data_IF_624160866504
#
_entry.id   IF_624160866504
#
_cell.length_a   1.000
_cell.length_b   1.000
_cell.length_c   1.000
_cell.angle_alpha   90.00
_cell.angle_beta   90.00
_cell.angle_gamma   90.00
#
_symmetry.space_group_name_H-M   'P 1'
#
loop_
_entity.id
_entity.type
_entity.pdbx_description
1 polymer ?
#
# COMPACT_ATOMS: atom_id res chain seq x y z
N UNK A 1 43.37 -27.88 -70.27
CA UNK A 1 42.21 -27.14 -69.28
C UNK A 1 41.42 -26.54 -70.90
N UNK A 2 40.26 -27.50 -70.41
CA UNK A 2 39.40 -26.77 -71.82
C UNK A 2 38.81 -25.46 -71.40
N UNK A 3 38.96 -24.10 -72.51
CA UNK A 3 38.26 -23.23 -72.72
C UNK A 3 36.65 -22.88 -71.76
N UNK A 4 36.33 -23.81 -72.33
CA UNK A 4 34.66 -23.68 -72.75
C UNK A 4 34.13 -23.90 -70.90
N UNK A 5 34.76 -24.41 -70.21
CA UNK A 5 34.66 -25.04 -68.73
C UNK A 5 34.79 -23.42 -68.53
N UNK A 6 36.14 -23.03 -68.06
CA UNK A 6 36.00 -21.32 -67.56
C UNK A 6 35.33 -20.27 -67.96
N UNK A 7 34.51 -20.45 -69.04
CA UNK A 7 33.57 -19.92 -69.83
C UNK A 7 32.40 -19.95 -68.81
N UNK A 8 31.76 -21.23 -68.50
CA UNK A 8 30.89 -21.57 -68.09
C UNK A 8 31.05 -20.96 -66.58
N UNK A 9 31.87 -21.22 -65.70
CA UNK A 9 32.10 -20.75 -64.43
C UNK A 9 32.26 -19.03 -64.38
N UNK A 10 32.65 -18.27 -65.53
CA UNK A 10 32.69 -17.11 -65.17
C UNK A 10 31.16 -16.66 -65.11
N UNK A 11 30.22 -17.39 -66.23
CA UNK A 11 29.36 -16.84 -66.37
C UNK A 11 28.47 -16.90 -65.01
N UNK A 12 28.22 -18.01 -64.14
CA UNK A 12 28.01 -18.09 -62.89
C UNK A 12 28.26 -17.30 -62.26
N UNK A 13 29.31 -17.11 -61.69
CA UNK A 13 30.13 -15.88 -61.04
C UNK A 13 29.48 -14.70 -60.85
N UNK A 14 29.41 -14.08 -62.30
CA UNK A 14 28.96 -12.68 -62.50
C UNK A 14 27.47 -12.49 -62.15
N UNK A 15 26.68 -13.86 -62.70
CA UNK A 15 25.12 -13.73 -62.46
C UNK A 15 24.82 -13.78 -61.20
N UNK A 16 25.45 -15.17 -59.86
CA UNK A 16 24.97 -15.23 -58.64
C UNK A 16 25.84 -14.96 -57.35
N UNK A 17 26.84 -14.24 -57.79
CA UNK A 17 27.81 -13.50 -56.81
C UNK A 17 27.36 -12.96 -55.22
N UNK A 18 25.66 -12.44 -55.65
CA UNK A 18 24.91 -12.02 -54.74
C UNK A 18 23.56 -12.71 -54.69
N UNK A 19 23.17 -14.23 -54.75
CA UNK A 19 22.49 -14.58 -54.95
C UNK A 19 21.67 -14.82 -53.75
N UNK A 20 22.78 -15.61 -52.63
CA UNK A 20 22.25 -15.26 -51.15
C UNK A 20 21.64 -13.93 -50.49
N UNK A 21 22.30 -13.19 -51.03
CA UNK A 21 21.92 -11.85 -50.30
C UNK A 21 20.69 -11.26 -50.94
N UNK A 22 20.06 -11.67 -52.04
CA UNK A 22 18.99 -11.40 -52.59
C UNK A 22 17.35 -12.06 -51.60
N UNK A 23 17.87 -13.32 -51.50
CA UNK A 23 17.08 -14.47 -50.84
C UNK A 23 17.07 -13.87 -48.89
N UNK A 24 17.83 -13.12 -48.68
CA UNK A 24 19.04 -13.01 -47.04
C UNK A 24 17.53 -11.71 -46.92
N UNK A 25 18.17 -10.69 -48.06
CA UNK A 25 17.08 -9.55 -47.44
C UNK A 25 15.77 -9.56 -47.31
N UNK A 26 14.81 -10.00 -48.09
CA UNK A 26 13.49 -10.23 -48.48
C UNK A 26 13.41 -11.22 -46.37
N UNK A 27 13.89 -12.24 -46.70
CA UNK A 27 13.75 -12.96 -45.04
C UNK A 27 14.14 -12.44 -43.72
N UNK A 28 14.85 -11.39 -43.68
CA UNK A 28 15.31 -10.38 -42.45
C UNK A 28 14.71 -9.10 -42.36
N UNK A 29 13.82 -8.26 -43.68
CA UNK A 29 13.15 -7.94 -43.71
C UNK A 29 11.89 -8.90 -42.72
N UNK A 30 11.35 -9.57 -43.09
CA UNK A 30 9.72 -10.38 -42.70
C UNK A 30 10.16 -10.67 -41.37
N UNK A 31 11.47 -10.82 -41.14
CA UNK A 31 11.35 -11.20 -39.38
C UNK A 31 11.57 -10.19 -38.48
N UNK A 32 12.11 -8.98 -39.24
CA UNK A 32 11.86 -7.32 -38.38
C UNK A 32 10.29 -7.18 -38.56
N UNK A 33 9.38 -7.36 -39.18
CA UNK A 33 7.93 -6.97 -39.32
C UNK A 33 7.23 -7.92 -38.49
N UNK A 34 7.82 -9.05 -38.30
CA UNK A 34 7.01 -10.43 -37.57
C UNK A 34 7.53 -9.50 -35.95
N UNK A 35 8.71 -8.81 -35.61
CA UNK A 35 8.79 -8.88 -34.37
C UNK A 35 7.89 -7.28 -34.07
N UNK A 36 7.87 -6.29 -35.30
CA UNK A 36 7.56 -5.34 -34.61
C UNK A 36 6.03 -5.48 -34.24
N UNK A 37 5.28 -6.74 -35.43
CA UNK A 37 4.22 -6.78 -35.53
C UNK A 37 3.57 -7.43 -33.83
N UNK A 38 3.92 -8.53 -33.13
CA UNK A 38 4.32 -9.04 -31.89
C UNK A 38 4.48 -7.96 -31.01
N UNK A 39 5.48 -6.89 -30.96
CA UNK A 39 5.09 -5.91 -29.62
C UNK A 39 3.75 -5.01 -30.08
N UNK A 40 3.82 -4.77 -31.41
CA UNK A 40 2.08 -4.31 -31.93
C UNK A 40 0.50 -4.61 -31.48
N UNK A 41 1.21 -5.87 -31.57
CA UNK A 41 -0.36 -7.15 -31.09
C UNK A 41 -0.31 -7.06 -29.13
N UNK A 42 -1.71 -6.14 -29.06
CA UNK A 42 -2.58 -6.03 -27.52
C UNK A 42 -3.15 -7.17 -27.07
N UNK A 43 -2.68 -7.90 -26.46
CA UNK A 43 -2.93 -8.66 -25.50
C UNK A 43 -3.91 -8.26 -25.08
N UNK A 44 -5.45 -8.46 -24.79
CA UNK A 44 -6.38 -8.09 -23.95
C UNK A 44 -6.18 -9.55 -22.88
N UNK A 45 -5.95 -8.89 -21.62
CA UNK A 45 -6.07 -9.11 -20.66
C UNK A 45 -7.41 -9.25 -19.39
N UNK A 46 -8.52 -9.92 -19.82
CA UNK A 46 -9.94 -9.63 -19.01
C UNK A 46 -9.62 -10.49 -17.60
N UNK A 47 -10.00 -9.91 -16.92
CA UNK A 47 -10.23 -10.70 -14.90
C UNK A 47 -11.61 -10.81 -15.24
N UNK A 48 -12.18 -12.59 -15.43
CA UNK A 48 -13.80 -12.14 -15.07
C UNK A 48 -14.14 -12.79 -13.34
N UNK A 49 -14.82 -11.55 -12.97
CA UNK A 49 -14.28 -11.94 -11.18
C UNK A 49 -16.42 -12.14 -11.09
N UNK A 50 -16.49 -13.15 -10.45
CA UNK A 50 -18.15 -13.57 -9.93
C UNK A 50 -18.11 -12.83 -8.84
N UNK A 51 -19.42 -11.81 -9.17
CA UNK A 51 -19.93 -10.94 -7.71
C UNK A 51 -21.44 -11.32 -7.71
N UNK A 52 -21.72 -11.60 -6.42
CA UNK A 52 -23.61 -11.08 -6.39
C UNK A 52 -24.00 -9.34 -6.11
N UNK A 53 -24.47 -9.06 -6.87
CA UNK A 53 -25.44 -7.66 -6.94
C UNK A 53 -26.29 -7.50 -5.73
N UNK A 54 -25.59 -7.44 -4.64
CA UNK A 54 -26.97 -6.96 -3.31
C UNK A 54 -26.81 -5.66 -3.46
N UNK A 55 -28.49 -5.23 -2.58
CA UNK A 55 -28.79 -4.21 -2.64
C UNK A 55 -27.85 -3.18 -1.28
N UNK A 56 -27.74 -1.97 -1.81
CA UNK A 56 -27.05 -1.04 -1.27
C UNK A 56 -27.91 -1.07 -0.01
N UNK A 57 -28.86 -1.16 0.46
CA UNK A 57 -29.25 -1.10 1.83
C UNK A 57 -30.20 -1.89 1.74
N UNK A 58 -30.90 -2.94 2.69
CA UNK A 58 -31.43 -3.68 3.08
C UNK A 58 -32.95 -3.32 3.08
N UNK A 59 -34.09 -3.52 2.41
CA UNK A 59 -35.08 -3.54 2.57
C UNK A 59 -35.87 -3.47 3.77
N UNK A 60 -35.79 -1.69 4.79
CA UNK A 60 -36.44 -2.03 6.44
C UNK A 60 -37.42 -2.26 6.47
N UNK A 61 -37.82 -3.16 7.28
CA UNK A 61 -39.43 -3.24 7.55
C UNK A 61 -39.63 -2.56 8.48
N UNK A 62 -40.88 -1.77 7.70
CA UNK A 62 -41.16 -0.46 8.46
C UNK A 62 -42.64 -1.00 9.51
N UNK A 63 -42.42 -0.80 10.53
CA UNK A 63 -43.53 -1.28 11.25
C UNK A 63 -44.07 -0.33 12.47
N UNK A 64 -45.44 -0.23 12.67
CA UNK A 64 -46.36 0.48 13.62
C UNK A 64 -45.80 0.46 15.11
N UNK A 65 -45.52 1.82 15.24
CA UNK A 65 -45.66 1.61 16.37
C UNK A 65 -47.15 2.07 18.19
N UNK A 66 -47.99 1.65 17.13
CA UNK A 66 -49.53 2.23 17.37
C UNK A 66 -50.35 0.87 16.89
N UNK A 67 -51.16 0.45 17.50
CA UNK A 67 -52.54 -0.57 17.31
C UNK A 67 -53.58 0.13 16.98
N UNK A 68 -53.17 1.66 16.15
CA UNK A 68 -54.64 2.24 15.63
C UNK A 68 -55.29 2.04 14.27
N UNK A 69 -56.48 1.79 13.75
CA UNK A 69 -56.60 1.47 12.84
C UNK A 69 -55.81 2.55 11.66
N UNK A 70 -55.41 1.98 10.67
CA UNK A 70 -55.28 2.47 9.26
C UNK A 70 -56.11 3.48 8.61
N UNK A 71 -55.97 4.84 8.13
CA UNK A 71 -56.96 5.47 7.54
C UNK A 71 -57.06 5.47 5.98
N UNK A 72 -55.16 6.18 5.98
CA UNK A 72 -55.47 5.89 4.26
C UNK A 72 -53.86 5.33 3.96
N UNK A 73 -53.77 4.61 3.21
CA UNK A 73 -52.36 4.21 2.42
C UNK A 73 -52.25 4.36 1.52
N UNK A 74 -50.65 5.02 1.58
CA UNK A 74 -50.07 5.85 0.15
C UNK A 74 -49.09 5.01 -0.28
N UNK A 75 -48.97 3.77 -0.02
CA UNK A 75 -48.10 2.62 -0.43
C UNK A 75 -48.48 1.93 -1.78
N UNK A 76 -47.98 2.27 -3.02
CA UNK A 76 -48.12 1.60 -3.86
C UNK A 76 -46.66 0.05 -3.84
N UNK A 77 -47.25 -1.15 -4.49
CA UNK A 77 -46.11 -2.06 -4.95
C UNK A 77 -44.88 -1.57 -5.70
N UNK A 78 -43.78 -1.70 -5.62
CA UNK A 78 -42.63 -1.05 -6.25
C UNK A 78 -42.62 -0.27 -6.25
N UNK A 79 -42.96 0.83 -5.33
CA UNK A 79 -43.08 2.55 -5.79
C UNK A 79 -41.70 3.17 -4.86
N UNK A 80 -40.68 3.97 -5.37
CA UNK A 80 -40.18 4.18 -5.21
C UNK A 80 -40.49 5.80 -4.17
N UNK A 81 -39.48 5.35 -2.69
CA UNK A 81 -40.06 6.25 -1.39
C UNK A 81 -38.87 7.02 -0.81
N UNK A 82 -38.67 8.20 -0.12
CA UNK A 82 -37.97 8.99 0.20
C UNK A 82 -38.25 9.28 1.51
N UNK A 83 -36.96 9.27 2.32
CA UNK A 83 -36.88 9.35 3.83
C UNK A 83 -37.74 10.99 3.96
N UNK A 84 -38.74 10.36 4.60
CA UNK A 84 -39.72 11.82 4.86
C UNK A 84 -41.19 12.11 4.97
N UNK A 85 -41.42 10.89 3.76
CA UNK A 85 -43.10 10.33 3.42
C UNK A 85 -43.69 10.28 3.92
N UNK A 86 -44.86 10.34 4.02
CA UNK A 86 -45.60 9.41 4.77
C UNK A 86 -46.90 8.80 3.98
N UNK A 87 -46.23 7.39 4.64
CA UNK A 87 -47.03 5.80 3.73
C UNK A 87 -47.91 5.92 4.22
N UNK A 88 -48.30 5.74 5.60
CA UNK A 88 -49.60 4.77 6.04
C UNK A 88 -49.77 6.01 7.11
N UNK A 89 -51.48 6.31 7.00
CA UNK A 89 -52.25 7.27 8.33
C UNK A 89 -52.92 6.71 9.44
N UNK A 90 -52.77 6.97 10.27
CA UNK A 90 -53.56 6.05 11.42
C UNK A 90 -54.83 7.31 12.10
N UNK A 91 -55.48 6.53 12.45
CA UNK A 91 -56.85 7.26 13.62
C UNK A 91 -56.13 7.60 14.88
N UNK A 92 -56.35 8.95 14.98
CA UNK A 92 -55.71 9.27 16.55
C UNK A 92 -57.48 9.11 17.89
N UNK A 93 -57.62 8.42 17.39
CA UNK A 93 -58.75 7.67 18.78
C UNK A 93 -58.10 7.24 19.64
N UNK A 94 -56.90 7.13 19.99
CA UNK A 94 -55.96 7.11 21.17
C UNK A 94 -56.27 7.89 22.78
N UNK A 95 -56.26 7.13 23.26
CA UNK A 95 -56.31 7.83 25.05
C UNK A 95 -55.64 8.78 25.01
N UNK A 96 -55.50 9.95 25.45
CA UNK A 96 -54.40 10.80 25.87
C UNK A 96 -52.61 10.67 26.17
N UNK A 97 -53.10 9.88 27.58
CA UNK A 97 -51.93 8.77 28.27
C UNK A 97 -50.93 8.01 26.63
N UNK A 98 -51.38 7.54 26.11
CA UNK A 98 -51.02 6.47 24.44
C UNK A 98 -50.35 7.14 23.85
N UNK A 99 -51.13 8.50 23.45
CA UNK A 99 -49.97 9.31 22.46
C UNK A 99 -49.26 10.34 23.13
N UNK A 100 -49.18 10.45 24.20
CA UNK A 100 -47.23 10.75 25.16
C UNK A 100 -46.54 9.76 24.47
N UNK A 101 -46.90 8.86 25.57
CA UNK A 101 -46.22 7.53 25.62
C UNK A 101 -45.26 7.25 23.94
N UNK A 102 -46.49 7.03 22.63
CA UNK A 102 -45.58 7.15 21.67
C UNK A 102 -44.79 8.42 21.20
N UNK A 103 -45.75 9.41 21.52
CA UNK A 103 -44.62 10.24 20.86
C UNK A 103 -42.91 10.45 21.71
N UNK A 104 -42.84 10.10 22.82
CA UNK A 104 -41.73 9.90 24.17
C UNK A 104 -40.99 9.27 23.20
N UNK A 105 -41.97 7.39 22.55
CA UNK A 105 -40.66 6.59 22.15
C UNK A 105 -40.04 7.16 20.90
N UNK A 106 -40.92 7.50 19.83
CA UNK A 106 -40.38 8.19 18.78
C UNK A 106 -39.11 9.39 19.27
N UNK A 107 -39.56 10.50 20.00
CA UNK A 107 -38.46 11.25 20.32
C UNK A 107 -37.27 10.61 20.90
N UNK A 108 -37.20 9.22 21.32
CA UNK A 108 -35.90 8.67 22.31
C UNK A 108 -35.18 7.97 20.62
N UNK A 109 -35.76 7.28 20.03
CA UNK A 109 -35.50 6.87 18.55
C UNK A 109 -34.80 7.53 17.73
N UNK A 110 -35.01 9.20 17.31
CA UNK A 110 -34.49 9.86 16.54
C UNK A 110 -33.56 10.44 17.51
N UNK A 111 -33.21 10.50 18.93
CA UNK A 111 -32.07 10.75 19.64
C UNK A 111 -31.04 9.35 19.61
N UNK A 112 -31.16 8.59 19.00
CA UNK A 112 -30.79 7.09 19.47
C UNK A 112 -29.83 7.60 18.09
N UNK A 113 -30.56 7.58 16.57
CA UNK A 113 -30.16 7.82 14.96
C UNK A 113 -29.43 8.96 15.31
N UNK A 114 -29.57 10.28 15.83
CA UNK A 114 -28.60 11.26 15.92
C UNK A 114 -27.36 10.98 16.11
N UNK A 115 -27.43 10.52 17.11
CA UNK A 115 -25.68 9.74 18.34
C UNK A 115 -25.33 8.72 17.72
N UNK A 116 -26.00 7.82 16.81
CA UNK A 116 -25.18 6.91 16.07
C UNK A 116 -24.94 7.87 14.29
N UNK A 117 -25.35 9.03 14.26
CA UNK A 117 -24.77 9.66 12.87
C UNK A 117 -23.40 9.90 13.39
N UNK A 118 -23.74 11.06 14.80
CA UNK A 118 -22.36 11.54 15.13
C UNK A 118 -21.47 11.10 15.44
N UNK A 119 -21.62 9.59 15.79
CA UNK A 119 -20.43 8.68 16.42
C UNK A 119 -20.09 8.74 14.93
N UNK A 120 -20.49 7.91 13.94
CA UNK A 120 -19.94 7.66 12.28
C UNK A 120 -19.14 8.63 11.68
N UNK A 121 -19.59 10.17 11.86
CA UNK A 121 -18.78 11.68 11.05
C UNK A 121 -17.67 11.68 11.60
N UNK A 122 -17.62 11.06 13.55
CA UNK A 122 -16.45 11.57 14.33
C UNK A 122 -15.10 9.99 13.83
N UNK A 123 -15.41 9.08 13.35
CA UNK A 123 -15.00 7.70 13.15
C UNK A 123 -14.66 8.07 11.28
N UNK A 124 -15.63 8.42 10.60
CA UNK A 124 -14.85 8.88 9.76
C UNK A 124 -13.51 9.87 9.46
N UNK A 125 -13.90 11.06 10.50
CA UNK A 125 -12.79 12.28 10.43
C UNK A 125 -12.05 11.33 11.24
N UNK A 126 -11.68 10.62 12.06
CA UNK A 126 -10.39 10.28 12.35
C UNK A 126 -9.35 9.43 11.34
N UNK A 127 -10.51 8.62 10.85
CA UNK A 127 -10.06 7.77 9.31
C UNK A 127 -9.22 8.54 8.51
N UNK A 128 -9.81 9.45 8.14
CA UNK A 128 -9.30 10.14 7.21
C UNK A 128 -7.56 10.73 8.02
N UNK A 129 -7.96 11.67 9.05
CA UNK A 129 -6.98 11.90 9.74
C UNK A 129 -5.36 11.20 9.58
N UNK A 130 -6.22 9.52 10.12
CA UNK A 130 -4.66 9.22 10.37
C UNK A 130 -4.44 8.63 9.10
N UNK A 131 -5.16 8.54 8.16
CA UNK A 131 -4.24 8.37 6.65
C UNK A 131 -4.06 9.19 6.15
N UNK A 132 -4.14 10.71 6.59
CA UNK A 132 -3.13 11.91 6.62
C UNK A 132 -1.34 11.52 7.04
N UNK A 133 -1.96 11.74 8.08
CA UNK A 133 -0.10 11.40 8.87
C UNK A 133 0.33 10.22 8.84
N UNK A 134 -0.48 8.51 8.71
CA UNK A 134 0.64 7.11 8.89
C UNK A 134 1.46 8.09 7.40
N UNK A 135 1.60 8.44 5.75
CA UNK A 135 2.52 8.25 4.73
C UNK A 135 3.98 9.34 5.59
N UNK A 136 3.51 10.44 6.20
CA UNK A 136 4.29 11.19 6.75
C UNK A 136 5.10 10.47 7.53
N UNK A 137 4.65 10.15 8.79
CA UNK A 137 5.42 9.27 9.68
C UNK A 137 6.31 8.12 9.19
N UNK A 138 5.65 7.16 8.15
CA UNK A 138 6.36 6.42 7.63
C UNK A 138 7.70 6.87 6.47
N UNK A 139 7.56 7.90 6.18
CA UNK A 139 8.87 8.57 5.36
C UNK A 139 9.32 8.73 6.31
N UNK A 140 9.20 9.85 7.39
CA UNK A 140 10.04 9.89 8.33
C UNK A 140 11.22 8.62 9.17
N UNK A 141 10.77 7.80 9.44
CA UNK A 141 11.19 6.82 10.09
C UNK A 141 12.02 5.67 9.01
N UNK A 142 11.69 5.87 7.51
CA UNK A 142 12.15 5.31 6.32
C UNK A 142 13.70 6.28 6.33
N UNK A 143 13.74 7.32 6.19
CA UNK A 143 14.74 8.19 6.40
C UNK A 143 15.74 7.99 7.49
N UNK A 144 14.76 8.21 8.90
CA UNK A 144 16.06 7.53 10.22
C UNK A 144 16.71 6.60 9.80
N UNK A 145 15.74 5.48 9.32
CA UNK A 145 16.50 4.33 9.19
C UNK A 145 17.87 4.06 8.44
N UNK A 146 17.48 5.01 7.36
CA UNK A 146 18.68 5.29 6.19
C UNK A 146 20.23 5.37 6.82
N UNK A 147 19.92 6.43 7.74
CA UNK A 147 20.97 7.40 8.23
C UNK A 147 21.13 6.51 9.56
N UNK A 148 20.97 5.86 10.26
CA UNK A 148 21.29 5.12 11.03
C UNK A 148 21.63 3.77 10.99
N UNK A 149 21.53 3.40 9.78
CA UNK A 149 22.46 2.31 9.39
C UNK A 149 23.85 2.42 8.55
N UNK A 150 23.26 4.13 7.53
CA UNK A 150 25.23 4.53 7.18
C UNK A 150 25.44 4.75 8.41
N UNK A 151 25.24 5.44 9.20
CA UNK A 151 26.65 5.59 10.51
C UNK A 151 26.93 4.31 11.15
N UNK A 152 26.23 3.77 11.36
CA UNK A 152 26.93 2.06 12.32
C UNK A 152 27.96 1.30 11.00
N UNK A 153 27.36 1.15 9.73
CA UNK A 153 28.66 0.94 8.50
C UNK A 153 29.48 2.12 8.76
N UNK A 154 29.55 3.19 8.79
CA UNK A 154 30.70 3.67 8.80
C UNK A 154 31.88 3.36 10.25
N UNK A 155 31.01 3.37 11.28
CA UNK A 155 31.33 3.07 12.29
C UNK A 155 31.84 1.64 12.43
N UNK A 156 31.45 1.06 11.73
CA UNK A 156 32.05 -1.21 11.65
C UNK A 156 33.31 -0.59 10.49
N UNK A 157 33.09 0.85 9.11
CA UNK A 157 34.22 0.71 8.34
C UNK A 157 35.47 0.87 9.26
N UNK A 158 35.40 2.00 10.12
CA UNK A 158 36.47 2.83 11.01
C UNK A 158 37.06 1.98 12.01
N UNK A 159 35.99 0.92 12.86
CA UNK A 159 36.39 -0.12 13.54
C UNK A 159 37.59 -1.08 12.51
N UNK A 160 37.37 -1.84 11.44
CA UNK A 160 37.66 -2.38 10.76
C UNK A 160 39.44 -1.68 10.13
N UNK A 161 39.37 -0.85 10.02
CA UNK A 161 40.81 0.22 9.32
C UNK A 161 41.16 0.29 10.87
N UNK A 162 40.83 1.00 11.97
CA UNK A 162 41.61 1.01 13.50
C UNK A 162 42.35 -0.94 13.63
N UNK A 163 41.82 -2.05 13.29
CA UNK A 163 42.18 -3.24 13.24
C UNK A 163 42.96 -3.04 12.43
N UNK A 164 42.92 -3.15 11.39
CA UNK A 164 44.15 -2.92 9.74
C UNK A 164 45.40 -2.76 10.50
N UNK A 165 45.10 -0.92 10.80
CA UNK A 165 46.32 -0.44 11.44
C UNK A 165 46.82 -1.03 12.30
N UNK A 166 46.15 -1.63 13.64
CA UNK A 166 46.76 -2.38 15.06
C UNK A 166 47.99 -3.10 14.51
N UNK A 167 46.92 -4.19 13.66
CA UNK A 167 47.97 -5.69 12.75
C UNK A 167 49.10 -5.31 11.76
N UNK A 168 48.96 -3.98 11.69
CA UNK A 168 50.32 -3.65 11.08
C UNK A 168 51.34 -2.95 11.89
N UNK A 169 50.72 -2.41 12.68
CA UNK A 169 51.97 -1.92 13.42
C UNK A 169 52.36 -3.15 14.94
N UNK A 170 51.69 -4.42 14.64
CA UNK A 170 52.18 -5.41 15.32
C UNK A 170 53.43 -6.19 14.56
N UNK A 171 53.29 -5.92 12.82
CA UNK A 171 54.16 -6.85 12.07
C UNK A 171 55.44 -5.68 11.93
N UNK A 172 55.83 -4.93 12.43
CA UNK A 172 57.36 -4.34 12.26
C UNK A 172 58.03 -4.59 13.26
N UNK A 173 58.75 -5.38 13.14
CA UNK A 173 60.11 -6.21 14.49
C UNK A 173 60.71 -4.61 14.77
N UNK A 174 60.31 -4.03 15.79
CA UNK A 174 60.81 -2.83 16.69
C UNK A 174 62.14 -3.76 16.93
N UNK A 175 63.45 -3.76 17.17
CA UNK A 175 64.83 -4.34 17.83
C UNK A 175 64.60 -3.92 19.00
N UNK A 176 64.38 -4.66 20.19
CA UNK A 176 64.42 -4.56 21.57
C UNK A 176 65.21 -3.57 21.83
N UNK A 177 65.68 -2.19 22.46
CA UNK A 177 66.28 -1.52 23.44
C UNK A 177 65.12 -0.84 24.28
N UNK A 178 65.15 -1.51 25.76
CA UNK A 178 64.54 -1.06 27.35
C UNK A 178 64.40 0.15 27.31
N UNK A 179 63.04 0.29 27.81
CA UNK A 179 62.58 1.35 28.59
C UNK A 179 61.54 1.24 29.48
N UNK A 180 61.57 0.93 30.63
CA UNK A 180 60.62 0.89 31.81
C UNK A 180 59.15 1.32 31.85
N UNK A 181 58.80 0.44 32.85
CA UNK A 181 57.57 0.28 33.17
C UNK A 181 57.03 1.84 34.02
N UNK A 182 55.81 2.24 33.35
CA UNK A 182 54.91 3.33 34.13
C UNK A 182 53.61 3.40 33.48
N UNK A 183 52.44 3.81 34.32
CA UNK A 183 51.64 3.88 34.53
C UNK A 183 50.59 2.57 34.04
N UNK A 184 49.94 1.90 34.75
CA UNK A 184 48.35 2.07 35.45
C UNK A 184 47.61 2.52 34.97
N UNK A 185 46.57 1.66 35.56
CA UNK A 185 44.88 2.21 35.75
C UNK A 185 43.88 1.75 34.41
N UNK A 186 43.63 0.48 34.72
CA UNK A 186 42.21 0.15 34.29
C UNK A 186 40.86 1.59 35.17
N UNK A 187 40.19 1.78 34.87
CA UNK A 187 39.09 1.86 35.54
C UNK A 187 38.17 1.16 34.69
N UNK A 188 37.53 -0.05 35.39
CA UNK A 188 36.26 -0.33 35.96
C UNK A 188 35.79 0.16 37.18
N UNK A 189 35.11 0.66 37.12
CA UNK A 189 34.15 1.60 38.54
C UNK A 189 34.62 2.93 38.18
N UNK A 190 33.69 3.50 37.54
CA UNK A 190 32.71 4.77 38.17
C UNK A 190 31.21 4.86 37.17
N UNK A 191 30.30 4.42 37.44
CA UNK A 191 28.59 5.09 37.60
C UNK A 191 27.91 3.85 37.75
N UNK A 192 28.28 3.33 39.04
CA UNK A 192 26.89 2.71 39.97
C UNK A 192 26.67 3.92 41.12
N UNK A 193 27.36 5.04 40.84
CA UNK A 193 26.61 6.51 41.85
C UNK A 193 26.14 7.34 40.60
N UNK A 194 24.58 6.61 40.18
CA UNK A 194 23.64 7.66 40.02
C UNK A 194 22.85 6.62 40.59
N UNK A 195 22.78 6.39 41.85
CA UNK A 195 21.63 6.36 42.69
C UNK A 195 20.70 6.79 42.74
N UNK A 196 19.13 6.33 42.36
CA UNK A 196 18.45 7.39 43.32
C UNK A 196 17.95 8.79 43.63
N UNK A 197 17.56 9.32 42.47
CA UNK A 197 16.78 10.53 42.58
C UNK A 197 15.78 10.76 41.72
N UNK A 198 14.68 9.91 41.53
CA UNK A 198 13.52 10.23 40.80
C UNK A 198 12.33 9.20 41.27
N UNK A 199 12.17 8.79 42.57
CA UNK A 199 11.25 8.37 43.27
C UNK A 199 10.62 9.76 44.04
N UNK A 200 9.91 10.68 43.45
CA UNK A 200 9.00 11.61 44.45
C UNK A 200 8.41 12.35 43.43
N UNK A 201 7.18 12.25 42.61
CA UNK A 201 6.31 13.82 42.94
C UNK A 201 4.98 12.52 42.09
N UNK A 202 3.71 13.05 42.70
CA UNK A 202 2.54 12.86 42.49
C UNK A 202 2.58 14.05 41.12
#
# INVERSE_FOLDING_TARGET
MDPKFLQSAEFYRRRYHNFATLLIVPLVCLIIFLIIFLCFAKKEITVISTGEVAPTKVVDVIQSYSDSSIIKNNLDNNATVEKGDVLVEYSENASPNRQTEQKNIIKERQKREEKEKKKHRKSKKRRSLRAKKLPKIRKRNRKTRKTRKAALAMKMKQRRFRFLLQKMVSFIPIPNMMVPMLFRSKPRLLKFILIFKKQEKC
#
